data_IF_044804678854
#
_entry.id   IF_044804678854
#
_cell.length_a   1.000
_cell.length_b   1.000
_cell.length_c   1.000
_cell.angle_alpha   90.00
_cell.angle_beta   90.00
_cell.angle_gamma   90.00
#
_symmetry.space_group_name_H-M   'P 1'
#
loop_
_entity.id
_entity.type
_entity.pdbx_description
1 polymer ?
#
# COMPACT_ATOMS: atom_id res chain seq x y z
N UNK A 1 -21.56 -7.22 -1.46
CA UNK A 1 -20.53 -8.01 -0.52
C UNK A 1 -20.16 -6.97 0.65
N UNK A 2 -20.44 -7.52 2.11
CA UNK A 2 -19.68 -7.14 3.49
C UNK A 2 -18.32 -7.38 3.18
N UNK A 3 -17.65 -7.02 4.34
CA UNK A 3 -15.97 -7.55 4.50
C UNK A 3 -16.22 -9.01 4.29
N UNK A 4 -16.61 -9.30 5.53
CA UNK A 4 -16.35 -10.69 5.57
C UNK A 4 -16.88 -11.93 4.63
N UNK A 5 -17.86 -11.63 3.45
CA UNK A 5 -18.13 -12.35 2.69
C UNK A 5 -17.21 -12.00 1.54
N UNK A 6 -16.39 -10.99 1.32
CA UNK A 6 -15.41 -10.93 0.87
C UNK A 6 -14.12 -11.69 0.78
N UNK A 7 -13.98 -11.75 2.38
CA UNK A 7 -12.82 -12.62 2.47
C UNK A 7 -12.79 -14.02 2.78
N UNK A 8 -14.23 -13.97 2.83
CA UNK A 8 -14.69 -15.69 2.64
C UNK A 8 -14.49 -16.21 1.23
N UNK A 9 -14.93 -15.63 0.41
CA UNK A 9 -14.76 -15.60 -0.92
C UNK A 9 -13.65 -16.31 -1.66
N UNK A 10 -12.71 -14.50 -1.32
CA UNK A 10 -11.23 -14.70 -1.25
C UNK A 10 -10.57 -16.46 -1.27
N UNK A 11 -10.62 -16.83 0.27
CA UNK A 11 -10.19 -17.75 0.62
C UNK A 11 -10.64 -19.07 0.17
N UNK A 12 -11.97 -19.29 -0.56
CA UNK A 12 -12.56 -19.76 -0.99
C UNK A 12 -12.11 -20.29 -2.34
N UNK A 13 -11.69 -19.38 -3.22
CA UNK A 13 -10.61 -19.72 -3.99
C UNK A 13 -9.83 -19.70 -4.51
N UNK A 14 -8.72 -19.41 -3.44
CA UNK A 14 -7.67 -20.06 -3.03
C UNK A 14 -7.30 -20.94 -3.05
N UNK A 15 -7.91 -21.98 -2.02
CA UNK A 15 -7.77 -22.95 -1.91
C UNK A 15 -8.25 -24.05 -2.69
N UNK A 16 -9.38 -23.43 -3.88
CA UNK A 16 -9.79 -24.23 -5.32
C UNK A 16 -8.90 -24.26 -5.91
N UNK A 17 -8.08 -23.19 -6.24
CA UNK A 17 -6.96 -22.82 -7.22
C UNK A 17 -5.73 -23.82 -6.54
N UNK A 18 -5.57 -23.98 -5.17
CA UNK A 18 -4.56 -24.50 -4.79
C UNK A 18 -4.50 -26.58 -5.26
N UNK A 19 -6.07 -26.68 -4.71
CA UNK A 19 -6.65 -28.10 -5.22
C UNK A 19 -6.14 -28.37 -6.62
N UNK A 20 -6.49 -27.45 -7.34
CA UNK A 20 -6.26 -28.05 -8.83
C UNK A 20 -4.76 -27.68 -9.23
N UNK A 21 -3.89 -27.33 -8.02
CA UNK A 21 -2.65 -26.88 -8.54
C UNK A 21 -2.37 -28.34 -8.68
N UNK A 22 -2.55 -29.41 -7.67
CA UNK A 22 -2.20 -30.46 -6.77
C UNK A 22 -2.34 -31.66 -8.19
N UNK A 23 -3.23 -31.20 -9.22
CA UNK A 23 -3.81 -32.27 -10.38
C UNK A 23 -2.68 -32.25 -11.48
N UNK A 24 -2.27 -33.53 -12.44
CA UNK A 24 -1.69 -33.08 -13.22
C UNK A 24 -2.27 -31.85 -14.22
N UNK A 25 -0.74 -31.51 -14.55
CA UNK A 25 -1.04 -29.91 -15.20
C UNK A 25 -1.67 -30.34 -17.13
N UNK A 26 -2.91 -29.70 -17.41
CA UNK A 26 -3.78 -30.17 -18.09
C UNK A 26 -4.14 -29.12 -18.94
N UNK A 27 -4.38 -28.84 -20.16
CA UNK A 27 -4.97 -27.11 -21.16
C UNK A 27 -6.40 -27.59 -20.20
N UNK A 28 -7.31 -28.28 -20.17
CA UNK A 28 -8.44 -27.88 -19.14
C UNK A 28 -8.31 -27.72 -17.81
N UNK A 29 -7.61 -28.03 -16.33
CA UNK A 29 -6.74 -27.44 -15.64
C UNK A 29 -6.53 -25.91 -15.56
N UNK A 30 -5.67 -26.12 -16.52
CA UNK A 30 -5.21 -24.39 -16.87
C UNK A 30 -6.31 -23.18 -17.28
N UNK A 31 -7.31 -23.92 -17.86
CA UNK A 31 -8.23 -22.92 -18.26
C UNK A 31 -9.07 -22.53 -16.76
N UNK A 32 -9.31 -23.47 -16.49
CA UNK A 32 -10.14 -23.73 -14.72
C UNK A 32 -9.72 -22.79 -13.95
N UNK A 33 -8.42 -22.78 -13.34
CA UNK A 33 -7.52 -22.23 -12.56
C UNK A 33 -7.21 -20.67 -13.09
N UNK A 34 -7.26 -20.49 -14.43
CA UNK A 34 -7.32 -18.87 -15.03
C UNK A 34 -8.96 -18.44 -14.80
N UNK A 35 -10.17 -19.13 -14.66
CA UNK A 35 -11.20 -18.48 -15.15
C UNK A 35 -11.66 -17.99 -13.39
N UNK A 36 -11.13 -19.22 -12.20
CA UNK A 36 -11.23 -19.01 -10.86
C UNK A 36 -10.07 -17.62 -10.49
N UNK A 37 -8.81 -17.92 -10.93
CA UNK A 37 -8.59 -16.31 -10.93
C UNK A 37 -8.92 -15.15 -11.08
N UNK A 38 -9.43 -15.26 -11.87
CA UNK A 38 -10.30 -14.01 -12.49
C UNK A 38 -11.52 -14.05 -11.24
N UNK A 39 -12.21 -14.39 -11.25
CA UNK A 39 -13.11 -14.55 -9.99
C UNK A 39 -12.33 -14.00 -8.65
N UNK A 40 -11.76 -14.74 -8.47
CA UNK A 40 -10.81 -14.22 -7.03
C UNK A 40 -10.60 -13.27 -6.97
N UNK A 41 -9.59 -12.09 -8.33
CA UNK A 41 -9.29 -11.18 -8.37
C UNK A 41 -10.72 -9.87 -8.87
N UNK A 42 -12.18 -10.34 -8.85
CA UNK A 42 -12.75 -9.39 -8.78
C UNK A 42 -13.46 -8.80 -7.86
N UNK A 43 -13.30 -10.02 -6.81
CA UNK A 43 -13.83 -10.20 -5.22
C UNK A 43 -12.44 -9.41 -4.29
N UNK A 44 -11.15 -9.96 -4.69
CA UNK A 44 -10.40 -9.07 -4.51
C UNK A 44 -10.42 -7.49 -4.16
N UNK A 45 -10.51 -6.87 -5.40
CA UNK A 45 -10.88 -5.91 -6.07
C UNK A 45 -11.51 -4.83 -5.50
N UNK A 46 -12.86 -5.33 -5.54
CA UNK A 46 -13.91 -4.77 -4.67
C UNK A 46 -13.42 -4.96 -3.04
N UNK A 47 -13.01 -5.45 -2.19
CA UNK A 47 -12.38 -4.88 -1.03
C UNK A 47 -11.15 -3.95 -1.16
N UNK A 48 -10.19 -4.15 -1.83
CA UNK A 48 -9.19 -3.59 -2.32
C UNK A 48 -9.57 -1.78 -2.32
N UNK A 49 -11.32 -1.39 -3.36
CA UNK A 49 -11.55 -0.55 -3.66
C UNK A 49 -11.83 0.32 -2.10
N UNK A 50 -13.15 -0.51 -1.59
CA UNK A 50 -13.28 -0.04 0.03
C UNK A 50 -12.32 -0.10 1.05
N UNK A 51 -11.27 -0.47 0.93
CA UNK A 51 -10.51 -0.12 1.63
C UNK A 51 -9.57 1.54 1.32
N UNK A 52 -9.37 1.38 -0.02
CA UNK A 52 -9.10 2.58 -0.44
C UNK A 52 -9.75 3.82 -0.31
N UNK A 53 -11.56 3.79 -0.60
CA UNK A 53 -12.24 4.33 -0.18
C UNK A 53 -12.26 5.02 1.11
N UNK A 54 -12.14 4.15 2.20
CA UNK A 54 -11.45 4.64 3.25
C UNK A 54 -10.43 5.52 4.13
N UNK A 55 -9.29 5.11 3.43
CA UNK A 55 -8.07 6.02 3.78
C UNK A 55 -7.96 7.49 3.55
N UNK A 56 -7.99 8.39 4.78
CA UNK A 56 -7.97 9.85 4.67
C UNK A 56 -6.54 9.71 5.30
N UNK A 57 -5.78 10.67 4.67
CA UNK A 57 -4.68 11.57 4.84
C UNK A 57 -4.32 12.56 5.58
N UNK A 58 -3.98 13.01 6.43
CA UNK A 58 -4.31 15.06 7.29
C UNK A 58 -2.91 15.40 7.23
N UNK A 59 -2.73 16.67 7.26
CA UNK A 59 -1.34 17.28 7.26
C UNK A 59 -1.57 18.57 8.15
N UNK A 60 -0.13 18.93 8.56
CA UNK A 60 -0.05 19.73 10.00
C UNK A 60 -0.78 20.82 9.75
N UNK A 61 -1.44 21.62 8.31
CA UNK A 61 -2.15 22.33 8.23
C UNK A 61 -3.83 22.41 8.16
N UNK A 62 -4.19 20.88 8.65
CA UNK A 62 -5.07 20.39 8.73
C UNK A 62 -6.11 20.03 7.56
N UNK A 63 -5.60 20.19 6.46
CA UNK A 63 -5.97 19.36 5.08
C UNK A 63 -6.34 18.09 4.78
N UNK A 64 -7.31 17.32 4.19
CA UNK A 64 -7.21 15.74 4.30
C UNK A 64 -7.40 15.50 2.81
N UNK A 65 -6.71 14.72 2.57
CA UNK A 65 -6.06 14.11 1.24
C UNK A 65 -7.00 13.00 1.57
N UNK A 66 -8.16 12.36 0.63
CA UNK A 66 -8.52 10.64 0.16
C UNK A 66 -7.73 10.14 -0.28
N UNK A 67 -6.92 8.71 0.06
CA UNK A 67 -5.98 8.21 -0.81
C UNK A 67 -6.63 7.84 -2.30
N UNK A 68 -8.08 8.10 -2.81
CA UNK A 68 -8.69 7.83 -4.37
C UNK A 68 -8.21 9.22 -5.48
N UNK A 69 -7.65 10.01 -4.39
CA UNK A 69 -7.72 11.50 -4.80
C UNK A 69 -5.95 11.49 -5.47
N UNK A 70 -5.24 10.68 -4.40
CA UNK A 70 -3.97 10.75 -4.82
C UNK A 70 -3.52 10.69 -6.25
N UNK A 71 -2.97 11.42 -7.07
CA UNK A 71 -2.50 11.33 -8.23
C UNK A 71 -1.00 10.22 -7.98
N UNK A 72 -1.35 9.04 -8.65
CA UNK A 72 -0.03 8.03 -8.86
C UNK A 72 0.22 7.41 -10.26
N UNK A 73 -0.28 8.60 -11.37
CA UNK A 73 -0.35 8.20 -12.47
C UNK A 73 -1.20 7.10 -13.41
N UNK A 74 -1.97 6.34 -12.20
CA UNK A 74 -3.13 5.68 -12.68
C UNK A 74 -4.13 5.60 -12.49
N UNK A 75 -4.88 5.16 -12.74
CA UNK A 75 -6.56 5.13 -12.83
C UNK A 75 -6.81 4.71 -11.50
N UNK A 76 -6.26 3.67 -10.77
CA UNK A 76 -6.05 3.57 -8.90
C UNK A 76 -4.80 3.11 -8.05
N UNK A 77 -5.23 4.00 -6.83
CA UNK A 77 -3.91 3.51 -6.51
C UNK A 77 -3.83 2.51 -5.84
N UNK A 78 -1.80 2.24 -6.10
CA UNK A 78 -1.61 0.58 -5.69
C UNK A 78 -1.99 0.00 -4.62
N UNK A 79 -2.06 -1.05 -4.32
CA UNK A 79 -2.62 -1.68 -3.63
C UNK A 79 -1.32 -1.64 -1.80
N UNK A 80 -1.86 -1.67 -0.53
CA UNK A 80 -1.02 -0.66 0.32
C UNK A 80 0.11 0.36 0.19
N UNK A 81 -0.65 1.11 -0.93
CA UNK A 81 -0.35 3.02 -0.58
C UNK A 81 -1.18 3.27 0.72
N UNK A 82 -0.11 3.94 1.71
CA UNK A 82 -0.68 4.61 3.12
C UNK A 82 -0.28 3.37 4.12
N UNK A 83 0.35 2.11 3.51
CA UNK A 83 0.55 1.27 4.54
C UNK A 83 1.87 1.26 5.08
N UNK A 84 2.98 1.87 4.50
CA UNK A 84 3.70 1.86 4.68
C UNK A 84 4.63 2.49 6.86
N UNK A 85 5.23 2.91 6.94
CA UNK A 85 5.88 3.22 8.31
C UNK A 85 5.81 4.74 8.34
N UNK A 86 6.48 5.23 7.74
CA UNK A 86 6.79 6.53 6.93
C UNK A 86 5.13 7.70 7.23
N UNK A 87 4.17 6.94 6.72
CA UNK A 87 3.02 7.55 6.51
C UNK A 87 1.93 7.53 7.74
N UNK A 88 2.09 6.10 8.40
CA UNK A 88 1.40 6.15 9.40
C UNK A 88 2.18 6.65 10.88
N UNK A 89 3.36 7.21 10.49
CA UNK A 89 4.20 7.72 11.54
C UNK A 89 3.98 9.03 11.97
N UNK A 90 3.68 9.91 10.22
CA UNK A 90 3.40 11.37 10.03
C UNK A 90 2.12 11.33 10.64
N UNK A 91 0.99 10.71 10.22
CA UNK A 91 -0.60 10.83 10.69
C UNK A 91 -0.34 10.97 12.01
N UNK A 92 0.26 9.77 12.50
CA UNK A 92 0.09 9.65 13.85
C UNK A 92 0.63 10.68 15.11
N UNK A 93 2.22 11.84 14.46
CA UNK A 93 2.40 12.54 14.93
C UNK A 93 1.68 13.73 14.90
N UNK A 94 0.96 13.94 13.50
CA UNK A 94 -0.05 15.07 13.15
C UNK A 94 -1.29 15.08 14.33
N UNK A 95 -1.98 13.65 14.12
CA UNK A 95 -3.34 13.56 15.04
C UNK A 95 -2.60 13.81 16.13
N UNK A 96 -1.63 13.67 16.78
CA UNK A 96 -1.57 13.88 18.15
C UNK A 96 -0.61 15.33 18.65
N UNK A 97 -0.75 16.57 17.56
CA UNK A 97 -0.35 17.36 17.95
C UNK A 97 1.49 17.46 17.75
N UNK A 98 2.13 16.45 17.47
CA UNK A 98 3.09 16.06 17.62
C UNK A 98 3.80 16.77 16.70
N UNK A 99 5.48 17.57 16.97
CA UNK A 99 5.85 18.32 15.66
C UNK A 99 6.73 17.48 14.80
N UNK A 100 6.85 17.05 13.62
CA UNK A 100 8.07 16.03 13.32
C UNK A 100 9.32 17.32 12.75
N UNK A 101 10.34 16.09 13.38
CA UNK A 101 11.41 17.13 13.69
C UNK A 101 12.29 16.44 12.16
N UNK A 102 12.47 15.55 12.04
CA UNK A 102 12.84 14.49 10.95
C UNK A 102 12.35 13.11 11.29
N UNK A 103 12.51 12.35 9.94
CA UNK A 103 12.35 10.91 9.71
C UNK A 103 13.37 10.41 8.93
N UNK A 104 13.93 8.96 8.99
CA UNK A 104 14.34 8.41 8.70
C UNK A 104 14.37 6.64 8.52
N UNK A 105 13.87 5.97 7.09
CA UNK A 105 13.84 5.10 7.08
C UNK A 105 14.74 4.12 7.08
N UNK A 106 15.09 2.85 7.74
CA UNK A 106 16.37 2.10 7.48
C UNK A 106 16.09 0.55 7.50
N UNK A 107 17.26 -0.38 7.28
CA UNK A 107 17.21 -1.89 6.88
C UNK A 107 17.60 -2.20 8.03
N UNK A 108 16.99 -2.93 9.04
CA UNK A 108 17.56 -4.00 9.93
C UNK A 108 17.32 -5.96 10.03
N UNK A 109 18.48 -6.24 10.04
CA UNK A 109 18.43 -7.95 9.38
C UNK A 109 19.21 -8.22 8.15
N UNK A 110 19.81 -9.29 7.89
CA UNK A 110 20.25 -9.67 6.90
C UNK A 110 19.77 -9.22 5.02
N UNK A 111 20.57 -8.80 4.56
CA UNK A 111 20.17 -8.90 3.10
C UNK A 111 19.52 -10.38 2.59
N UNK A 112 17.97 -9.98 1.11
CA UNK A 112 17.49 -11.23 0.83
C UNK A 112 18.14 -10.87 -0.63
N UNK A 113 17.88 -11.95 -1.29
CA UNK A 113 17.70 -12.25 -2.82
C UNK A 113 16.98 -11.23 -3.64
N UNK A 114 15.69 -11.37 -2.47
CA UNK A 114 14.27 -11.00 -2.91
C UNK A 114 14.02 -9.43 -2.37
N UNK A 115 14.91 -8.79 -1.31
CA UNK A 115 15.23 -7.69 -1.11
C UNK A 115 16.66 -7.33 -0.95
N UNK A 116 17.42 -6.99 -1.63
CA UNK A 116 18.49 -6.56 -1.65
C UNK A 116 19.12 -5.13 -0.63
N UNK A 117 18.98 -5.43 0.45
CA UNK A 117 19.14 -4.22 1.40
C UNK A 117 19.92 -4.27 2.72
N UNK A 118 20.89 -3.52 2.53
CA UNK A 118 21.86 -3.95 3.62
C UNK A 118 21.49 -3.22 4.80
N UNK A 119 21.75 -3.81 5.97
CA UNK A 119 21.60 -3.59 7.63
C UNK A 119 22.11 -2.60 7.77
N UNK A 120 21.63 -1.61 8.55
CA UNK A 120 21.70 0.25 8.97
C UNK A 120 22.28 1.05 7.58
N UNK A 121 21.22 1.10 6.56
CA UNK A 121 21.26 1.65 5.31
C UNK A 121 20.45 2.40 5.42
N UNK A 122 19.83 3.59 5.34
CA UNK A 122 19.21 4.20 5.20
C UNK A 122 18.81 4.59 3.14
N UNK A 123 17.47 4.31 3.28
CA UNK A 123 16.42 4.30 2.15
C UNK A 123 15.34 5.36 2.10
N UNK A 124 15.26 5.81 0.76
CA UNK A 124 14.24 6.72 0.82
C UNK A 124 12.70 6.04 0.66
N UNK A 125 11.74 6.88 1.07
CA UNK A 125 10.34 6.04 1.39
C UNK A 125 10.35 5.50 -0.72
N UNK A 126 8.89 4.44 -0.34
CA UNK A 126 8.73 3.84 -1.97
C UNK A 126 8.44 4.74 -2.68
N UNK A 127 8.93 4.50 -3.92
CA UNK A 127 8.70 5.71 -5.25
C UNK A 127 7.77 5.24 -5.47
N UNK A 128 6.82 4.14 -5.90
CA UNK A 128 5.70 4.02 -6.00
C UNK A 128 4.17 4.17 -5.50
N UNK A 129 4.47 4.62 -4.19
CA UNK A 129 3.59 3.93 -2.89
C UNK A 129 3.19 5.30 -2.03
N UNK A 130 4.66 5.78 -1.57
CA UNK A 130 4.65 6.41 -0.18
C UNK A 130 5.14 8.18 -1.01
N UNK A 131 6.08 8.15 -2.15
CA UNK A 131 6.19 9.36 -2.48
C UNK A 131 5.02 10.28 -2.91
N UNK A 132 4.23 9.53 -3.79
CA UNK A 132 2.99 10.50 -4.14
C UNK A 132 2.43 11.07 -2.94
N UNK A 133 2.13 10.39 -1.79
CA UNK A 133 1.40 10.86 -0.58
C UNK A 133 2.40 11.67 -0.04
N UNK A 134 3.47 12.02 0.35
CA UNK A 134 4.87 12.78 1.33
C UNK A 134 4.57 14.24 0.64
N UNK A 135 4.44 14.28 -0.51
CA UNK A 135 4.58 15.86 -0.40
C UNK A 135 3.22 16.82 0.24
N UNK A 136 1.98 15.90 0.05
CA UNK A 136 1.09 16.35 0.82
C UNK A 136 0.93 16.18 2.47
N UNK A 137 1.07 14.90 2.78
CA UNK A 137 1.70 14.85 4.46
C UNK A 137 2.94 16.00 5.27
N UNK A 138 3.33 16.44 4.45
CA UNK A 138 4.43 17.17 4.91
C UNK A 138 4.84 18.81 4.56
N UNK A 139 3.22 19.08 4.24
CA UNK A 139 2.74 20.81 4.29
C UNK A 139 2.82 20.73 5.34
N UNK A 140 3.13 22.28 6.05
CA UNK A 140 2.81 23.01 7.39
C UNK A 140 3.84 22.07 8.04
N UNK A 141 4.70 20.94 7.74
CA UNK A 141 5.84 20.40 8.72
C UNK A 141 6.96 21.73 8.39
N UNK A 142 8.12 22.27 9.65
CA UNK A 142 9.02 23.14 9.61
C UNK A 142 10.32 22.75 8.76
N UNK A 143 10.30 21.27 9.65
CA UNK A 143 11.63 20.75 8.92
C UNK A 143 11.65 20.00 7.58
N UNK A 144 10.48 20.02 6.71
CA UNK A 144 10.64 19.61 5.82
C UNK A 144 10.38 20.80 4.67
N UNK A 145 10.32 22.01 4.75
CA UNK A 145 10.89 23.28 4.05
C UNK A 145 12.04 22.97 3.45
N UNK A 146 11.83 22.71 2.13
CA UNK A 146 12.73 23.39 0.78
C UNK A 146 13.12 24.40 0.52
N UNK A 147 14.22 24.99 1.19
CA UNK A 147 14.40 26.37 1.10
C UNK A 147 14.68 26.09 -0.70
N UNK A 148 14.31 27.05 -1.41
CA UNK A 148 14.94 26.85 -2.67
C UNK A 148 16.12 27.36 -2.97
N UNK A 149 17.15 26.89 -3.11
CA UNK A 149 18.77 27.31 -3.73
C UNK A 149 18.47 27.97 -4.52
N UNK A 150 18.74 29.22 -4.43
CA UNK A 150 18.62 30.42 -5.52
C UNK A 150 19.72 30.44 -6.41
#
# INVERSE_FOLDING_TARGET
ADRLETETRVAEFTRQIDELKQLPTSKPIRRQIEMIKIERGKWSRALTEKIHAAYRFENALGEVLPLTEVDTGSSRPPTGMGDCCAPKLLQAAIRNGLTPLGMVEFWWGAPSAVHPRSEGVYYGSCREKCYPILGFLLRGVDAAQVTAVS
#
